data_IF_721468798994
#
_entry.id   IF_721468798994
#
_cell.length_a   1.000
_cell.length_b   1.000
_cell.length_c   1.000
_cell.angle_alpha   90.00
_cell.angle_beta   90.00
_cell.angle_gamma   90.00
#
_symmetry.space_group_name_H-M   'P 1'
#
loop_
_entity.id
_entity.type
_entity.pdbx_description
1 polymer ?
#
# COMPACT_ATOMS: atom_id res chain seq x y z
N UNK A 1 18.41 15.68 -0.45
CA UNK A 1 17.42 15.85 -1.27
C UNK A 1 17.79 16.72 -2.46
N UNK A 2 17.74 16.70 -3.63
CA UNK A 2 17.50 18.36 -4.61
C UNK A 2 16.30 18.23 -5.32
N UNK A 3 15.36 19.54 -4.81
CA UNK A 3 13.87 19.73 -5.48
C UNK A 3 14.68 20.32 -7.39
N UNK A 4 13.36 20.34 -7.74
CA UNK A 4 13.47 20.58 -9.04
C UNK A 4 13.78 22.12 -8.99
N UNK A 5 14.32 22.71 -10.14
CA UNK A 5 15.09 24.22 -10.51
C UNK A 5 13.53 24.85 -10.03
N UNK A 6 12.74 24.68 -9.58
CA UNK A 6 11.65 25.55 -9.61
C UNK A 6 10.65 25.06 -8.10
N UNK A 7 10.86 24.17 -7.38
CA UNK A 7 10.28 23.46 -5.73
C UNK A 7 11.29 24.01 -4.96
N UNK A 8 10.96 24.61 -3.78
CA UNK A 8 11.22 24.62 -2.92
C UNK A 8 10.52 23.89 -1.66
N UNK A 9 11.17 23.64 -0.58
CA UNK A 9 10.40 22.86 0.52
C UNK A 9 9.13 23.38 0.85
N UNK A 10 9.24 25.28 0.99
CA UNK A 10 8.03 26.06 1.56
C UNK A 10 6.91 25.49 0.87
N UNK A 11 7.48 25.40 -0.64
CA UNK A 11 6.07 24.86 -1.48
C UNK A 11 5.46 23.74 -1.57
N UNK A 12 6.41 22.66 -0.89
CA UNK A 12 5.76 21.39 -0.74
C UNK A 12 4.88 21.15 0.78
N UNK A 13 5.71 21.82 1.95
CA UNK A 13 5.07 22.13 2.90
C UNK A 13 4.04 22.84 2.98
N UNK A 14 3.59 24.00 2.57
CA UNK A 14 2.41 24.82 1.82
C UNK A 14 1.12 23.81 1.05
N UNK A 15 1.84 22.88 0.32
CA UNK A 15 0.66 22.22 -0.83
C UNK A 15 0.50 20.87 0.34
N UNK A 16 1.46 20.51 1.24
CA UNK A 16 0.55 19.86 1.92
C UNK A 16 0.05 20.15 2.96
N UNK A 17 0.03 21.04 4.03
CA UNK A 17 -0.57 21.81 4.68
C UNK A 17 -2.37 22.07 4.02
N UNK A 18 -2.68 22.39 2.62
CA UNK A 18 -3.89 22.50 1.67
C UNK A 18 -4.12 21.57 1.91
N UNK A 19 -3.53 20.18 1.35
CA UNK A 19 -4.18 19.10 1.58
C UNK A 19 -4.53 18.72 2.75
N UNK A 20 -4.33 18.47 3.86
CA UNK A 20 -4.50 17.94 5.22
C UNK A 20 -5.67 19.19 5.60
N UNK A 21 -5.70 20.16 5.12
CA UNK A 21 -6.63 20.72 6.36
C UNK A 21 -8.21 20.44 5.02
N UNK A 22 -7.37 20.05 3.71
CA UNK A 22 -9.22 19.59 3.22
C UNK A 22 -9.39 18.60 3.44
N UNK A 23 -8.28 17.67 3.70
CA UNK A 23 -9.08 16.37 4.26
C UNK A 23 -9.56 15.96 5.74
N UNK A 24 -8.99 16.82 6.64
CA UNK A 24 -9.37 17.16 7.73
C UNK A 24 -11.33 17.72 7.81
N UNK A 25 -11.59 18.48 7.39
CA UNK A 25 -12.77 19.39 6.95
C UNK A 25 -14.06 18.73 6.66
N UNK A 26 -13.44 17.58 5.06
CA UNK A 26 -14.31 17.59 4.10
C UNK A 26 -14.49 15.89 4.22
N UNK A 27 -12.91 14.94 4.71
CA UNK A 27 -13.21 13.71 4.48
C UNK A 27 -13.05 13.16 5.96
N UNK A 28 -12.13 13.57 6.76
CA UNK A 28 -11.98 12.73 8.50
C UNK A 28 -13.44 13.05 9.00
N UNK A 29 -14.34 13.22 8.43
CA UNK A 29 -15.27 13.21 8.93
C UNK A 29 -16.18 11.98 8.81
N UNK A 30 -16.21 11.33 7.55
CA UNK A 30 -16.30 10.34 7.22
C UNK A 30 -16.14 9.16 7.75
N UNK A 31 -15.06 9.19 8.33
CA UNK A 31 -14.53 7.78 8.88
C UNK A 31 -14.83 7.69 10.67
N UNK A 32 -15.84 7.26 10.67
CA UNK A 32 -16.54 7.76 12.11
C UNK A 32 -15.93 7.04 13.69
N UNK A 33 -15.00 6.12 12.89
CA UNK A 33 -14.24 5.56 14.23
C UNK A 33 -13.58 4.55 13.49
N UNK A 34 -12.03 5.17 14.04
CA UNK A 34 -11.03 4.63 14.08
C UNK A 34 -10.67 3.35 14.94
N UNK A 35 -10.72 1.89 14.32
CA UNK A 35 -10.03 0.85 15.33
C UNK A 35 -8.91 0.42 15.26
N UNK A 36 -8.04 1.17 13.98
CA UNK A 36 -6.36 1.11 14.62
C UNK A 36 -5.81 1.89 13.71
N UNK A 37 -4.70 2.06 14.23
CA UNK A 37 -4.14 2.63 13.56
C UNK A 37 -2.54 2.61 12.88
N UNK A 38 -2.09 2.77 12.04
CA UNK A 38 -0.67 1.87 11.66
C UNK A 38 -0.47 0.88 12.20
N UNK A 39 -1.72 -0.12 12.15
CA UNK A 39 -1.70 -1.37 12.71
C UNK A 39 -0.60 -2.57 11.68
N UNK A 40 0.18 -3.06 12.62
CA UNK A 40 0.91 -4.22 12.48
C UNK A 40 0.07 -5.21 12.06
N UNK A 41 0.41 -6.36 11.46
CA UNK A 41 0.48 -7.48 10.98
C UNK A 41 1.15 -8.56 10.92
N UNK A 42 1.64 -9.60 11.16
CA UNK A 42 2.11 -10.81 11.33
C UNK A 42 1.24 -12.10 10.56
N UNK A 43 1.09 -12.42 9.13
CA UNK A 43 0.68 -13.40 9.29
C UNK A 43 1.48 -15.05 8.97
N UNK A 44 1.10 -16.44 9.34
CA UNK A 44 1.62 -17.45 8.93
C UNK A 44 1.17 -17.88 7.60
N UNK A 45 1.59 -17.77 6.29
CA UNK A 45 0.55 -18.24 5.03
C UNK A 45 1.72 -19.01 4.93
N UNK A 46 0.74 -20.81 4.57
CA UNK A 46 1.53 -21.78 3.98
C UNK A 46 2.75 -21.70 2.62
N UNK A 47 2.52 -20.80 1.84
CA UNK A 47 3.05 -20.59 1.15
C UNK A 47 4.57 -19.70 1.09
N UNK A 48 4.84 -19.42 2.66
CA UNK A 48 6.05 -18.74 2.86
C UNK A 48 6.67 -19.76 4.11
N UNK A 49 8.22 -19.30 3.46
CA UNK A 49 8.71 -20.00 4.49
C UNK A 49 9.14 -19.05 5.82
N UNK A 50 8.99 -17.42 5.75
CA UNK A 50 8.89 -16.47 6.35
C UNK A 50 7.76 -15.55 6.81
N UNK A 51 7.36 -14.81 7.96
CA UNK A 51 5.80 -14.45 8.23
C UNK A 51 5.84 -13.28 6.91
N UNK A 52 4.37 -13.20 7.12
CA UNK A 52 3.96 -12.47 5.76
C UNK A 52 3.43 -11.00 6.95
N UNK A 53 4.23 -9.76 6.93
CA UNK A 53 4.26 -8.96 7.53
C UNK A 53 3.87 -7.71 6.95
N UNK A 54 3.24 -6.71 7.63
CA UNK A 54 3.09 -5.45 7.02
C UNK A 54 2.16 -4.52 8.41
N UNK A 55 2.22 -3.12 7.78
CA UNK A 55 1.36 -2.30 8.76
C UNK A 55 0.20 -1.70 7.70
N UNK A 56 -0.95 -1.52 8.38
CA UNK A 56 -2.36 -1.32 7.35
C UNK A 56 -2.35 0.18 8.09
N UNK A 57 -2.45 1.26 7.21
CA UNK A 57 -2.41 2.47 7.78
C UNK A 57 -3.77 3.56 8.85
N UNK A 58 -4.73 2.52 8.23
CA UNK A 58 -5.74 2.97 8.82
C UNK A 58 -6.49 1.65 8.92
N UNK A 59 -7.53 1.38 9.81
CA UNK A 59 -8.65 0.43 9.66
C UNK A 59 -9.82 1.39 10.30
N UNK A 60 -10.81 1.22 9.88
CA UNK A 60 -12.26 2.27 10.54
C UNK A 60 -13.49 2.18 9.60
N UNK A 61 -14.34 2.91 10.01
CA UNK A 61 -15.95 2.86 9.55
C UNK A 61 -16.23 3.92 8.95
N UNK A 62 -16.18 3.61 7.91
CA UNK A 62 -16.59 4.40 6.57
C UNK A 62 -17.45 3.93 5.93
N UNK A 63 -19.11 4.84 5.74
CA UNK A 63 -20.30 4.49 5.05
C UNK A 63 -20.51 3.24 5.25
N UNK A 64 -20.18 3.37 6.77
CA UNK A 64 -21.03 2.57 7.57
C UNK A 64 -20.17 0.82 7.60
N UNK A 65 -19.43 0.83 7.09
CA UNK A 65 -18.40 -0.45 6.71
C UNK A 65 -17.26 -0.46 7.10
N UNK A 66 -16.72 -1.79 7.41
CA UNK A 66 -15.59 -1.89 8.07
C UNK A 66 -15.04 -1.83 7.14
N UNK A 67 -13.87 -0.56 7.00
CA UNK A 67 -12.81 -0.44 5.71
C UNK A 67 -11.46 -0.87 5.99
N UNK A 68 -10.63 -1.10 5.39
CA UNK A 68 -9.21 -1.11 5.56
C UNK A 68 -8.67 0.34 4.29
N UNK A 69 -8.27 0.82 4.61
CA UNK A 69 -7.84 2.15 4.45
C UNK A 69 -6.02 2.95 4.15
N UNK A 70 -5.68 3.13 2.57
CA UNK A 70 -4.47 3.28 2.77
C UNK A 70 -4.59 4.31 2.28
N UNK A 71 -3.40 5.13 2.70
CA UNK A 71 -3.32 6.70 2.11
C UNK A 71 -2.40 7.04 1.43
N UNK A 72 -2.85 7.57 0.24
CA UNK A 72 -1.66 7.84 -1.05
C UNK A 72 -1.79 9.32 -1.33
N UNK A 73 -0.51 9.82 -1.65
CA UNK A 73 -0.26 11.14 -2.23
C UNK A 73 0.11 11.09 -3.93
N UNK A 74 -0.59 11.73 -4.69
CA UNK A 74 -0.72 11.53 -6.04
C UNK A 74 -0.03 12.71 -6.77
N UNK A 75 0.10 12.60 -7.62
CA UNK A 75 0.50 14.25 -8.65
C UNK A 75 -0.35 13.95 -9.74
N UNK A 76 -0.70 12.92 -9.84
CA UNK A 76 -2.25 13.02 -10.75
C UNK A 76 -3.65 12.21 -10.63
N UNK A 77 -4.44 11.77 -11.17
CA UNK A 77 -5.70 11.57 -11.01
C UNK A 77 -5.52 9.75 -10.74
N UNK A 78 -6.01 9.40 -9.84
CA UNK A 78 -6.09 7.70 -10.01
C UNK A 78 -7.57 6.92 -10.49
N UNK A 79 -7.13 5.79 -11.61
CA UNK A 79 -8.09 5.64 -12.10
C UNK A 79 -8.96 4.07 -10.90
N UNK A 80 -10.57 3.83 -11.03
CA UNK A 80 -10.90 3.36 -10.51
C UNK A 80 -10.51 2.14 -10.50
N UNK A 81 -9.98 1.37 -11.29
CA UNK A 81 -9.70 0.07 -11.70
C UNK A 81 -8.06 -0.20 -10.77
N UNK A 82 -7.49 0.98 -10.35
CA UNK A 82 -6.22 1.21 -9.34
C UNK A 82 -6.38 0.53 -7.88
N UNK A 83 -7.45 0.62 -7.22
CA UNK A 83 -8.42 -0.20 -5.81
C UNK A 83 -8.69 -1.03 -6.30
N UNK A 84 -9.41 -1.75 -7.45
CA UNK A 84 -9.30 -3.05 -7.43
C UNK A 84 -8.36 -4.07 -8.00
N UNK A 85 -7.38 -3.46 -8.64
CA UNK A 85 -6.33 -4.22 -9.19
C UNK A 85 -5.21 -4.07 -7.85
N UNK A 86 -5.25 -3.83 -6.75
CA UNK A 86 -4.50 -3.15 -5.81
C UNK A 86 -4.11 -4.57 -4.92
N UNK A 87 -2.46 -5.18 -5.23
CA UNK A 87 -2.32 -5.99 -4.52
C UNK A 87 -1.70 -5.64 -3.09
N UNK A 88 -1.68 -4.68 -2.98
CA UNK A 88 -1.54 -4.13 -1.31
C UNK A 88 -2.56 -4.13 -0.85
N UNK A 89 -3.70 -3.26 -1.36
CA UNK A 89 -4.87 -3.77 -0.70
C UNK A 89 -5.71 -5.02 -0.27
N UNK A 90 -5.31 -5.96 -1.29
CA UNK A 90 -5.53 -7.58 -0.93
C UNK A 90 -4.57 -8.32 0.08
N UNK A 91 -3.51 -7.77 0.09
CA UNK A 91 -2.73 -8.10 1.02
C UNK A 91 -3.34 -7.87 2.72
N UNK A 92 -3.82 -6.06 2.16
CA UNK A 92 -4.37 -5.96 4.11
C UNK A 92 -5.75 -6.66 4.21
N UNK A 93 -6.78 -6.94 3.02
CA UNK A 93 -7.72 -7.48 3.14
C UNK A 93 -7.14 -9.08 3.85
N UNK A 94 -6.36 -9.91 3.37
CA UNK A 94 -6.07 -11.09 3.99
C UNK A 94 -5.89 -11.10 6.06
N UNK A 95 -5.10 -9.30 6.17
CA UNK A 95 -4.69 -9.44 7.01
C UNK A 95 -5.61 -9.38 8.36
N UNK A 96 -7.15 -8.60 7.38
CA UNK A 96 -8.19 -7.90 8.32
C UNK A 96 -9.30 -8.76 7.48
N UNK A 97 -9.57 -10.18 7.75
CA UNK A 97 -10.91 -10.61 7.09
C UNK A 97 -12.29 -10.12 7.43
N UNK A 98 -12.08 -9.51 8.61
CA UNK A 98 -13.71 -9.10 8.92
C UNK A 98 -13.52 -7.98 8.15
N UNK A 99 -12.80 -7.05 7.70
CA UNK A 99 -12.97 -5.88 6.48
C UNK A 99 -13.76 -6.05 5.82
N UNK A 100 -15.24 -5.21 5.46
CA UNK A 100 -16.43 -5.52 4.27
C UNK A 100 -15.85 -4.83 2.70
N UNK A 101 -14.86 -3.96 2.92
CA UNK A 101 -14.38 -2.94 1.80
C UNK A 101 -12.92 -2.61 2.19
N UNK A 102 -12.29 -2.37 1.01
CA UNK A 102 -10.61 -1.95 0.86
C UNK A 102 -10.82 -0.58 -0.13
N UNK A 103 -9.98 0.58 0.48
CA UNK A 103 -10.16 1.75 -0.38
C UNK A 103 -8.82 2.09 -0.21
N UNK A 104 -8.84 3.08 -1.42
CA UNK A 104 -7.52 4.29 -1.43
C UNK A 104 -8.37 5.81 -1.27
N UNK A 105 -7.42 6.05 -0.15
CA UNK A 105 -8.06 7.47 -0.52
C UNK A 105 -6.62 8.52 -0.75
N UNK A 106 -6.87 8.74 -1.95
CA UNK A 106 -5.36 9.76 -2.77
C UNK A 106 -5.79 11.45 -2.43
N UNK A 107 -4.69 11.90 -1.68
CA UNK A 107 -4.20 13.08 -1.67
C UNK A 107 -3.59 13.59 -3.27
N UNK A 108 -4.53 14.16 -3.75
CA UNK A 108 -3.87 14.70 -5.48
C UNK A 108 -3.35 16.42 -5.50
N UNK A 109 -2.12 15.90 -5.47
CA UNK A 109 -1.36 17.20 -5.74
C UNK A 109 -1.38 18.11 -6.60
N UNK A 110 -2.57 18.80 -6.64
CA UNK A 110 -2.77 19.69 -8.32
C UNK A 110 -3.00 20.90 -7.17
N UNK A 111 -2.99 22.26 -7.94
CA UNK A 111 -3.51 23.34 -7.34
C UNK A 111 -4.39 24.08 -6.68
N UNK A 112 -5.27 23.27 -6.93
CA UNK A 112 -6.85 23.07 -5.78
C UNK A 112 -6.66 21.78 -5.80
N UNK A 113 -6.20 21.55 -4.48
CA UNK A 113 -5.64 20.07 -4.03
C UNK A 113 -7.45 19.24 -4.08
N UNK A 114 -7.35 17.70 -4.28
CA UNK A 114 -8.70 16.85 -4.40
C UNK A 114 -8.09 15.72 -3.52
N UNK A 115 -9.38 15.56 -2.66
CA UNK A 115 -9.51 13.90 -2.52
C UNK A 115 -10.21 12.96 -2.92
N UNK A 116 -10.02 11.71 -3.00
CA UNK A 116 -10.30 10.91 -4.19
C UNK A 116 -9.97 9.75 -3.39
N UNK A 117 -11.36 9.17 -3.14
CA UNK A 117 -11.72 7.41 -2.71
C UNK A 117 -12.02 6.65 -3.74
N UNK A 118 -10.97 5.96 -3.73
CA UNK A 118 -11.24 4.69 -5.01
C UNK A 118 -11.90 3.19 -3.96
N UNK A 119 -13.03 2.88 -3.68
CA UNK A 119 -13.37 1.59 -2.95
C UNK A 119 -13.07 0.53 -3.58
N UNK A 120 -13.00 -0.57 -3.34
CA UNK A 120 -13.16 -1.73 -3.94
C UNK A 120 -13.59 -2.98 -2.61
N UNK A 121 -14.40 -4.22 -2.94
CA UNK A 121 -14.47 -5.63 -2.47
C UNK A 121 -13.28 -6.63 -2.47
N UNK A 122 -12.72 -7.67 -1.80
CA UNK A 122 -12.38 -8.53 -2.03
C UNK A 122 -13.25 -10.01 -1.77
N UNK A 123 -13.31 -10.83 -2.95
CA UNK A 123 -13.42 -12.17 -3.01
C UNK A 123 -12.98 -13.19 -2.48
N UNK A 124 -13.51 -14.21 -2.21
CA UNK A 124 -12.45 -15.45 -2.06
C UNK A 124 -11.47 -15.61 -3.18
N UNK A 125 -12.15 -15.87 -4.07
CA UNK A 125 -11.24 -16.05 -5.48
C UNK A 125 -10.36 -14.94 -5.53
N UNK A 126 -10.06 -13.83 -5.13
CA UNK A 126 -9.36 -12.56 -5.76
C UNK A 126 -8.11 -12.73 -4.34
N UNK A 127 -8.27 -13.06 -3.30
CA UNK A 127 -7.72 -13.51 -2.13
C UNK A 127 -6.51 -14.98 -2.53
N UNK A 128 -7.29 -15.82 -3.14
CA UNK A 128 -6.56 -16.85 -3.45
C UNK A 128 -5.48 -16.80 -4.86
N UNK A 129 -6.11 -16.16 -5.43
CA UNK A 129 -5.40 -15.53 -6.72
C UNK A 129 -3.89 -14.94 -6.49
N UNK A 130 -4.27 -14.23 -5.44
CA UNK A 130 -2.99 -13.35 -4.81
C UNK A 130 -2.41 -14.32 -3.64
N UNK A 131 -2.87 -15.27 -2.90
CA UNK A 131 -1.94 -16.52 -2.78
C UNK A 131 -0.80 -17.24 -3.25
N UNK A 132 -1.22 -17.56 -4.46
CA UNK A 132 -1.05 -17.82 -5.22
C UNK A 132 0.23 -17.23 -5.96
N UNK A 133 0.18 -15.98 -6.27
CA UNK A 133 1.00 -15.27 -6.83
C UNK A 133 2.28 -14.76 -6.07
N UNK A 134 1.80 -14.37 -4.70
CA UNK A 134 2.88 -14.71 -3.36
C UNK A 134 3.63 -16.10 -3.40
N UNK A 135 3.91 -16.73 -3.38
CA UNK A 135 3.79 -18.41 -3.69
C UNK A 135 5.32 -18.21 -4.86
N UNK A 136 4.78 -17.55 -5.86
CA UNK A 136 5.09 -17.61 -7.30
C UNK A 136 6.35 -16.38 -6.99
N UNK A 137 5.97 -15.41 -6.50
CA UNK A 137 7.20 -14.72 -6.29
C UNK A 137 7.82 -15.39 -5.23
N UNK A 138 7.74 -15.32 -4.03
CA UNK A 138 8.33 -16.41 -2.66
C UNK A 138 9.30 -17.17 -3.73
N UNK A 139 9.04 -18.31 -4.05
CA UNK A 139 9.89 -19.19 -4.61
C UNK A 139 11.07 -18.71 -5.90
N UNK A 140 10.61 -17.79 -6.54
CA UNK A 140 11.36 -16.81 -7.40
C UNK A 140 12.66 -16.24 -6.82
N UNK A 141 12.26 -15.57 -5.42
CA UNK A 141 13.07 -14.69 -4.59
C UNK A 141 13.98 -15.78 -3.82
N UNK A 142 13.59 -17.30 -3.70
CA UNK A 142 13.83 -18.45 -2.63
C UNK A 142 15.26 -18.74 -3.81
N UNK A 143 14.97 -18.95 -5.15
CA UNK A 143 16.26 -19.28 -6.35
C UNK A 143 16.65 -18.46 -6.66
N UNK A 144 16.74 -16.94 -6.48
CA UNK A 144 17.65 -15.75 -6.86
C UNK A 144 17.11 -15.05 -8.20
N UNK A 145 16.07 -15.54 -8.79
CA UNK A 145 15.66 -15.39 -9.73
C UNK A 145 14.69 -13.70 -9.71
N UNK A 146 15.67 -12.97 -10.37
CA UNK A 146 14.96 -11.79 -10.62
C UNK A 146 14.94 -11.02 -12.02
N UNK A 147 13.47 -11.05 -12.67
CA UNK A 147 13.26 -10.85 -14.36
C UNK A 147 13.68 -9.60 -14.14
N UNK A 148 13.73 -8.88 -15.63
CA UNK A 148 13.64 -7.58 -15.82
C UNK A 148 12.41 -7.23 -16.34
N UNK A 149 11.26 -6.65 -15.90
CA UNK A 149 10.32 -6.23 -16.65
C UNK A 149 10.66 -5.10 -17.83
N UNK A 150 9.86 -5.68 -18.87
CA UNK A 150 10.48 -4.53 -20.06
C UNK A 150 9.22 -3.39 -19.59
N UNK A 151 10.39 -2.11 -20.29
CA UNK A 151 9.43 -0.87 -19.76
C UNK A 151 9.56 -0.16 -18.50
N UNK A 152 10.49 -0.59 -17.59
CA UNK A 152 11.45 0.02 -16.52
C UNK A 152 10.43 0.91 -15.71
N UNK A 153 10.10 0.54 -14.60
CA UNK A 153 10.65 0.90 -13.16
C UNK A 153 10.06 -0.49 -12.01
N UNK A 154 10.93 -0.96 -11.36
CA UNK A 154 10.64 -1.69 -10.33
C UNK A 154 9.38 -2.39 -10.94
N UNK A 155 9.59 -3.92 -10.02
CA UNK A 155 8.23 -5.27 -9.39
C UNK A 155 7.76 -4.23 -8.80
N UNK A 156 6.43 -4.49 -8.63
CA UNK A 156 5.49 -4.22 -7.16
C UNK A 156 6.32 -5.44 -6.63
N UNK A 157 7.48 -5.17 -6.16
CA UNK A 157 7.68 -5.67 -4.80
C UNK A 157 6.32 -5.63 -3.55
N UNK A 158 5.83 -6.54 -3.54
CA UNK A 158 5.19 -6.57 -2.35
C UNK A 158 6.45 -6.11 -1.32
N UNK A 159 5.90 -5.32 -0.47
CA UNK A 159 6.83 -4.61 0.04
C UNK A 159 6.95 -5.94 1.72
N UNK A 160 7.15 -6.75 1.57
CA UNK A 160 7.53 -7.83 2.22
C UNK A 160 8.97 -7.52 2.50
N UNK A 161 9.21 -7.15 3.71
CA UNK A 161 10.67 -7.50 4.68
C UNK A 161 10.80 -9.09 4.83
N UNK A 162 10.99 -9.99 4.26
CA UNK A 162 11.18 -11.16 5.04
C UNK A 162 12.56 -10.41 5.50
N UNK A 163 12.31 -10.93 7.35
CA UNK A 163 13.34 -10.68 8.38
C UNK A 163 14.31 -11.68 8.04
N UNK A 164 15.30 -11.66 7.35
CA UNK A 164 16.20 -12.55 7.00
C UNK A 164 17.23 -12.28 7.52
N UNK A 165 17.72 -13.37 9.08
CA UNK A 165 18.89 -13.05 9.83
C UNK A 165 20.33 -13.14 9.05
N UNK A 166 21.03 -11.87 9.53
CA UNK A 166 22.69 -11.56 9.08
C UNK A 166 23.02 -12.60 8.01
N UNK A 167 22.80 -12.80 7.08
CA UNK A 167 23.93 -13.38 6.04
C UNK A 167 25.44 -12.50 5.86
N UNK A 168 26.54 -12.95 6.33
CA UNK A 168 27.92 -12.70 5.82
C UNK A 168 27.55 -12.79 4.02
N UNK A 169 28.59 -11.15 4.13
CA UNK A 169 29.02 -11.22 2.61
C UNK A 169 30.14 -12.14 2.26
N UNK A 170 30.13 -12.88 1.14
CA UNK A 170 31.36 -13.48 0.41
C UNK A 170 32.52 -12.69 0.14
N UNK A 171 33.45 -12.45 0.63
CA UNK A 171 34.94 -11.81 0.03
C UNK A 171 34.97 -12.06 -1.31
N UNK A 172 34.94 -11.60 -2.29
CA UNK A 172 35.73 -11.76 -3.54
C UNK A 172 36.88 -11.85 -3.87
N UNK A 173 37.48 -12.88 -4.22
CA UNK A 173 38.79 -12.53 -4.72
C UNK A 173 39.28 -11.66 -5.77
N UNK A 174 40.25 -11.15 -6.19
CA UNK A 174 40.43 -10.21 -6.92
C UNK A 174 40.57 -10.06 -8.29
#
# INVERSE_FOLDING_TARGET
MRYKKRESWEDFNAKGEKLLTKFLVEEAPKIRQARGIERKFELRVTALDAPFVGIIDLVGQVDDRLTVIDFKTAGSDYEDHEAALSDQLTAYALAEPEAQQVALCVLVKTKEPRIEWHFAKRSADALAEYLEKVRLVSDDIAAGKFYKRPGGNAPPVISCRCASGTRRKPKRPW
#
